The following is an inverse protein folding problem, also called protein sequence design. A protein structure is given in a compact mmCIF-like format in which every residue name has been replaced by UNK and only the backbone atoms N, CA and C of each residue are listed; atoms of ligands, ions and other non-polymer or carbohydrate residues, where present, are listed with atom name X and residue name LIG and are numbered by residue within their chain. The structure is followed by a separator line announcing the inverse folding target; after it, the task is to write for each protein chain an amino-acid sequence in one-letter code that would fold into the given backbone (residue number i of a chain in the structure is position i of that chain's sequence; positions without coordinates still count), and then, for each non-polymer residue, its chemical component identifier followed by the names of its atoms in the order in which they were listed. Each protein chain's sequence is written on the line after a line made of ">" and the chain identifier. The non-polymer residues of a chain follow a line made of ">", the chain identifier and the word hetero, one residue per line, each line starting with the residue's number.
data_IF_504326544429
#
_entry.id   IF_504326544429
#
_cell.length_a   1.000
_cell.length_b   1.000
_cell.length_c   1.000
_cell.angle_alpha   90.00
_cell.angle_beta   90.00
_cell.angle_gamma   90.00
#
_symmetry.space_group_name_H-M   'P 1'
#
loop_
_entity.id
_entity.type
_entity.pdbx_description
1 polymer ?
2 polymer ?
3 polymer ?
4 non-polymer ?
5 water ?
#
loop_
_entity_poly.entity_id
_entity_poly.type
_entity_poly.pdbx_seq_one_letter_code
_entity_poly.pdbx_strand_id
1 'polydeoxyribonucleotide' '(DG)(DC)(DA)(DA)(DA)(DT)(DC)(DG)(DT)(DC)(DG)(DT)(DG)(DA)(DG)(DA)(DC)(DA)(DA)(DT)(DT)(DT)(DC)(DG)' ?
2 'polydeoxyribonucleotide' '(DC)(DG)(DA)(DA)(DA)(DT)(DT)(DG)(DT)(DC)(DT)(DC)(DA)(DC)(DG)(DA)(DC)(DG)(DA)(DT)(DT)(DT)(DG)(DC)' ?
#
# COMPACT_ATOMS: atom_id res chain seq x y z
N UNK C 2 16.57 10.55 -19.66
CA UNK C 2 15.97 9.55 -18.71
C UNK C 2 16.40 9.83 -17.28
N UNK C 3 15.47 10.31 -16.47
CA UNK C 3 15.76 10.63 -15.08
C UNK C 3 16.35 9.42 -14.35
N UNK C 4 17.23 9.72 -13.39
CA UNK C 4 17.92 8.72 -12.60
C UNK C 4 17.39 8.80 -11.16
N UNK C 5 16.40 7.95 -10.83
CA UNK C 5 15.80 7.97 -9.50
C UNK C 5 16.67 7.37 -8.40
N UNK C 6 16.48 7.91 -7.18
CA UNK C 6 17.19 7.45 -6.00
C UNK C 6 16.66 6.12 -5.50
N UNK C 7 17.58 5.20 -5.21
CA UNK C 7 17.24 3.87 -4.73
C UNK C 7 16.32 3.83 -3.53
N UNK C 8 16.54 4.73 -2.57
CA UNK C 8 15.72 4.75 -1.37
C UNK C 8 14.29 5.19 -1.68
N UNK C 9 14.16 6.14 -2.61
CA UNK C 9 12.86 6.61 -3.02
C UNK C 9 12.18 5.45 -3.74
N UNK C 10 12.96 4.71 -4.51
CA UNK C 10 12.47 3.58 -5.28
C UNK C 10 12.04 2.42 -4.36
N UNK C 11 12.84 2.17 -3.32
CA UNK C 11 12.55 1.11 -2.37
C UNK C 11 11.22 1.38 -1.68
N UNK C 12 11.08 2.59 -1.14
CA UNK C 12 9.85 2.97 -0.45
C UNK C 12 8.64 2.98 -1.37
N UNK C 13 8.81 3.52 -2.57
CA UNK C 13 7.73 3.60 -3.54
C UNK C 13 7.33 2.22 -4.04
N UNK C 14 8.31 1.34 -4.23
CA UNK C 14 7.98 0.01 -4.70
C UNK C 14 7.03 -0.60 -3.66
N UNK C 15 7.30 -0.32 -2.39
CA UNK C 15 6.46 -0.87 -1.34
C UNK C 15 5.09 -0.25 -1.37
N UNK C 16 5.04 1.05 -1.63
CA UNK C 16 3.77 1.75 -1.66
C UNK C 16 2.95 1.29 -2.85
N UNK C 17 3.63 1.10 -3.96
CA UNK C 17 3.01 0.64 -5.20
C UNK C 17 2.43 -0.76 -4.98
N UNK C 18 3.22 -1.65 -4.38
CA UNK C 18 2.74 -3.01 -4.15
C UNK C 18 1.45 -2.95 -3.33
N UNK C 19 1.31 -1.91 -2.51
CA UNK C 19 0.12 -1.78 -1.69
C UNK C 19 -1.06 -1.11 -2.37
N UNK C 20 -0.94 0.19 -2.60
CA UNK C 20 -2.00 1.00 -3.22
C UNK C 20 -1.84 1.21 -4.72
N UNK C 21 -0.70 0.80 -5.26
CA UNK C 21 -0.44 0.99 -6.68
C UNK C 21 -1.14 -0.02 -7.58
N UNK C 22 -0.96 0.16 -8.89
CA UNK C 22 -1.55 -0.73 -9.88
C UNK C 22 -0.85 -0.58 -11.22
N UNK C 23 -0.49 -1.71 -11.82
CA UNK C 23 0.19 -1.73 -13.12
C UNK C 23 -0.83 -2.35 -14.06
N UNK C 24 -1.34 -1.52 -14.95
CA UNK C 24 -2.43 -1.88 -15.87
C UNK C 24 -2.15 -1.92 -17.38
N UNK C 25 -2.58 -3.00 -18.02
CA UNK C 25 -2.41 -3.16 -19.46
C UNK C 25 -3.78 -3.44 -20.05
N UNK C 26 -4.23 -2.59 -20.97
CA UNK C 26 -5.55 -2.75 -21.58
C UNK C 26 -5.55 -2.80 -23.10
N UNK C 27 -6.63 -3.34 -23.65
CA UNK C 27 -6.83 -3.42 -25.09
C UNK C 27 -8.09 -2.61 -25.33
N UNK C 28 -7.96 -1.43 -25.92
CA UNK C 28 -9.12 -0.58 -26.18
C UNK C 28 -9.63 -0.71 -27.61
N UNK C 29 -10.91 -1.11 -27.79
CA UNK C 29 -11.37 -1.20 -29.17
C UNK C 29 -11.53 0.21 -29.74
N UNK C 30 -10.90 0.46 -30.88
CA UNK C 30 -10.93 1.78 -31.53
C UNK C 30 -10.67 1.63 -33.03
N UNK C 31 -11.66 2.00 -33.85
CA UNK C 31 -11.55 1.88 -35.31
C UNK C 31 -10.59 2.85 -35.98
N UNK C 32 -9.72 3.49 -35.22
CA UNK C 32 -8.81 4.43 -35.85
C UNK C 32 -7.44 3.78 -35.90
N UNK C 33 -7.31 2.67 -35.19
CA UNK C 33 -6.04 1.95 -35.12
C UNK C 33 -5.92 0.89 -36.21
N UNK C 34 -4.68 0.61 -36.59
CA UNK C 34 -4.35 -0.37 -37.63
C UNK C 34 -5.10 -1.68 -37.43
N UNK C 35 -5.13 -2.17 -36.19
CA UNK C 35 -5.79 -3.42 -35.89
C UNK C 35 -7.07 -3.27 -35.06
N UNK C 36 -7.74 -2.13 -35.22
CA UNK C 36 -8.99 -1.85 -34.52
C UNK C 36 -8.96 -1.92 -32.98
N UNK C 37 -7.77 -1.75 -32.41
CA UNK C 37 -7.60 -1.77 -30.96
C UNK C 37 -6.28 -1.12 -30.62
N UNK C 38 -6.28 -0.36 -29.52
CA UNK C 38 -5.06 0.30 -29.09
C UNK C 38 -4.54 -0.43 -27.87
N UNK C 39 -3.23 -0.40 -27.70
CA UNK C 39 -2.63 -1.03 -26.53
C UNK C 39 -2.28 0.10 -25.57
N UNK C 40 -2.88 0.05 -24.39
CA UNK C 40 -2.66 1.05 -23.36
C UNK C 40 -2.04 0.44 -22.12
N UNK C 41 -0.93 1.03 -21.68
CA UNK C 41 -0.23 0.59 -20.48
C UNK C 41 -0.34 1.74 -19.51
N UNK C 42 -0.52 1.45 -18.23
CA UNK C 42 -0.66 2.53 -17.26
C UNK C 42 -0.12 2.19 -15.89
N UNK C 43 0.59 3.14 -15.31
CA UNK C 43 1.11 2.99 -13.96
C UNK C 43 0.32 3.94 -13.07
N UNK C 44 -0.22 3.44 -11.98
CA UNK C 44 -1.00 4.32 -11.12
C UNK C 44 -0.94 4.04 -9.64
N UNK C 45 -1.21 5.10 -8.88
CA UNK C 45 -1.26 5.06 -7.44
C UNK C 45 -2.55 5.80 -7.08
N UNK C 46 -3.43 5.10 -6.37
CA UNK C 46 -4.69 5.69 -5.97
C UNK C 46 -4.57 6.08 -4.50
N UNK C 47 -5.31 7.11 -4.10
CA UNK C 47 -5.30 7.55 -2.71
C UNK C 47 -6.45 8.51 -2.42
N UNK C 48 -6.98 8.42 -1.21
CA UNK C 48 -8.07 9.28 -0.77
C UNK C 48 -7.64 10.70 -1.11
N UNK C 49 -8.54 11.47 -1.69
CA UNK C 49 -8.18 12.82 -2.11
C UNK C 49 -7.65 13.73 -1.01
N UNK C 50 -8.11 13.55 0.23
CA UNK C 50 -7.58 14.41 1.29
C UNK C 50 -6.09 14.11 1.48
N UNK C 51 -5.62 13.08 0.83
CA UNK C 51 -4.22 12.66 0.94
C UNK C 51 -3.55 12.79 -0.43
N UNK C 52 -4.09 13.66 -1.28
CA UNK C 52 -3.56 13.84 -2.61
C UNK C 52 -2.18 14.49 -2.64
N UNK C 53 -1.89 15.31 -1.63
CA UNK C 53 -0.59 15.97 -1.58
C UNK C 53 0.49 14.92 -1.85
N UNK C 54 0.22 13.69 -1.43
CA UNK C 54 1.17 12.61 -1.63
C UNK C 54 1.35 12.29 -3.13
N UNK C 55 0.25 12.29 -3.87
CA UNK C 55 0.32 12.02 -5.30
C UNK C 55 0.97 13.21 -6.02
N UNK C 56 0.58 14.42 -5.62
CA UNK C 56 1.14 15.64 -6.21
C UNK C 56 2.65 15.57 -5.99
N UNK C 57 3.03 15.01 -4.84
CA UNK C 57 4.41 14.83 -4.47
C UNK C 57 5.09 13.87 -5.45
N UNK C 58 4.37 12.83 -5.86
CA UNK C 58 4.93 11.87 -6.82
C UNK C 58 5.16 12.49 -8.20
N UNK C 59 4.30 13.43 -8.56
CA UNK C 59 4.45 14.10 -9.84
C UNK C 59 5.82 14.77 -9.91
N UNK C 60 6.13 15.56 -8.89
CA UNK C 60 7.39 16.27 -8.82
C UNK C 60 8.59 15.33 -8.70
N UNK C 61 8.44 14.22 -7.98
CA UNK C 61 9.53 13.27 -7.82
C UNK C 61 9.73 12.33 -9.02
N UNK C 62 8.66 11.99 -9.72
CA UNK C 62 8.80 11.13 -10.90
C UNK C 62 9.21 12.08 -12.05
N UNK C 63 8.70 13.31 -12.02
CA UNK C 63 9.02 14.28 -13.06
C UNK C 63 8.21 14.14 -14.33
N UNK C 64 7.13 13.38 -14.26
CA UNK C 64 6.24 13.15 -15.39
C UNK C 64 4.93 12.63 -14.82
N UNK C 65 3.89 12.55 -15.65
CA UNK C 65 2.60 12.08 -15.16
C UNK C 65 1.80 13.18 -14.49
N UNK C 66 0.62 12.83 -13.97
CA UNK C 66 -0.24 13.80 -13.33
C UNK C 66 -1.22 13.18 -12.34
N UNK C 67 -2.00 14.02 -11.66
CA UNK C 67 -2.97 13.57 -10.68
C UNK C 67 -4.39 13.98 -11.08
N UNK C 68 -5.33 13.06 -11.01
CA UNK C 68 -6.71 13.39 -11.34
C UNK C 68 -7.57 13.04 -10.13
N UNK C 69 -8.63 13.82 -9.92
CA UNK C 69 -9.55 13.55 -8.81
C UNK C 69 -10.77 12.84 -9.40
N UNK C 70 -11.37 11.96 -8.61
CA UNK C 70 -12.57 11.25 -9.02
C UNK C 70 -13.43 11.04 -7.78
N UNK C 71 -13.78 12.15 -7.15
CA UNK C 71 -14.59 12.12 -5.94
C UNK C 71 -13.75 12.24 -4.69
N UNK C 72 -14.00 11.34 -3.74
CA UNK C 72 -13.27 11.34 -2.49
C UNK C 72 -11.90 10.69 -2.70
N UNK C 73 -11.66 10.19 -3.91
CA UNK C 73 -10.41 9.53 -4.25
C UNK C 73 -9.69 10.14 -5.45
N UNK C 74 -8.35 10.11 -5.41
CA UNK C 74 -7.51 10.66 -6.48
C UNK C 74 -6.48 9.65 -7.01
N UNK C 75 -5.91 9.93 -8.18
CA UNK C 75 -4.92 9.05 -8.79
C UNK C 75 -3.71 9.71 -9.43
N UNK C 76 -2.53 9.21 -9.10
CA UNK C 76 -1.34 9.69 -9.78
C UNK C 76 -1.40 8.79 -11.04
N UNK C 77 -1.29 9.39 -12.22
CA UNK C 77 -1.36 8.60 -13.44
C UNK C 77 -0.14 8.83 -14.33
N UNK C 78 0.36 7.76 -14.92
CA UNK C 78 1.50 7.83 -15.82
C UNK C 78 1.26 6.80 -16.91
N UNK C 79 1.10 7.27 -18.14
CA UNK C 79 0.87 6.39 -19.29
C UNK C 79 1.80 6.69 -20.44
N UNK C 80 2.68 7.67 -20.28
CA UNK C 80 3.61 7.98 -21.35
C UNK C 80 4.60 6.83 -21.51
N UNK C 81 4.52 6.18 -22.67
CA UNK C 81 5.37 5.03 -22.97
C UNK C 81 6.85 5.12 -22.60
N UNK C 82 7.54 6.15 -23.08
CA UNK C 82 8.97 6.26 -22.77
C UNK C 82 9.25 6.45 -21.29
N UNK C 83 8.56 7.42 -20.63
CA UNK C 83 8.82 7.63 -19.20
C UNK C 83 8.46 6.36 -18.42
N UNK C 84 7.36 5.71 -18.82
CA UNK C 84 6.93 4.49 -18.15
C UNK C 84 8.04 3.42 -18.17
N UNK C 85 8.67 3.24 -19.32
CA UNK C 85 9.73 2.25 -19.46
C UNK C 85 10.89 2.59 -18.53
N UNK C 86 11.38 3.82 -18.62
CA UNK C 86 12.47 4.27 -17.77
C UNK C 86 12.13 4.06 -16.29
N UNK C 87 10.94 4.53 -15.91
CA UNK C 87 10.48 4.42 -14.54
C UNK C 87 10.36 2.98 -14.04
N UNK C 88 9.66 2.14 -14.79
CA UNK C 88 9.47 0.75 -14.37
C UNK C 88 10.75 -0.09 -14.38
N UNK C 89 11.68 0.24 -15.27
CA UNK C 89 12.93 -0.52 -15.35
C UNK C 89 13.66 -0.36 -14.01
N UNK C 90 13.61 0.82 -13.43
CA UNK C 90 14.27 1.10 -12.16
C UNK C 90 13.53 0.66 -10.90
N UNK C 91 12.20 0.67 -10.93
CA UNK C 91 11.40 0.29 -9.77
C UNK C 91 11.27 -1.21 -9.60
N UNK C 92 11.16 -1.90 -10.73
CA UNK C 92 10.97 -3.35 -10.78
C UNK C 92 11.80 -4.25 -9.84
N UNK C 93 13.13 -4.07 -9.78
CA UNK C 93 13.92 -4.92 -8.89
C UNK C 93 13.53 -4.85 -7.42
N UNK C 94 12.71 -3.87 -7.04
CA UNK C 94 12.31 -3.76 -5.67
C UNK C 94 10.87 -4.18 -5.41
N UNK C 95 10.12 -4.41 -6.49
CA UNK C 95 8.73 -4.82 -6.36
C UNK C 95 8.73 -6.25 -5.91
N UNK C 96 7.71 -6.64 -5.14
CA UNK C 96 7.61 -8.00 -4.65
C UNK C 96 6.29 -8.62 -5.06
N UNK C 97 5.26 -7.77 -5.16
CA UNK C 97 3.94 -8.25 -5.52
C UNK C 97 3.57 -8.01 -6.98
N UNK C 98 4.07 -6.93 -7.56
CA UNK C 98 3.74 -6.61 -8.93
C UNK C 98 4.95 -6.56 -9.87
N UNK C 99 6.02 -7.24 -9.49
CA UNK C 99 7.23 -7.25 -10.30
C UNK C 99 6.93 -7.92 -11.64
N UNK C 100 6.14 -8.98 -11.60
CA UNK C 100 5.81 -9.68 -12.84
C UNK C 100 5.04 -8.81 -13.82
N UNK C 101 4.03 -8.09 -13.34
CA UNK C 101 3.29 -7.24 -14.26
C UNK C 101 4.23 -6.17 -14.79
N UNK C 102 5.09 -5.67 -13.90
CA UNK C 102 6.05 -4.64 -14.28
C UNK C 102 6.88 -5.10 -15.48
N UNK C 103 7.51 -6.26 -15.34
CA UNK C 103 8.34 -6.83 -16.39
C UNK C 103 7.54 -7.16 -17.66
N UNK C 104 6.25 -7.41 -17.50
CA UNK C 104 5.42 -7.71 -18.65
C UNK C 104 5.24 -6.41 -19.45
N UNK C 105 5.01 -5.32 -18.73
CA UNK C 105 4.84 -4.04 -19.38
C UNK C 105 6.15 -3.70 -20.08
N UNK C 106 7.27 -3.84 -19.39
CA UNK C 106 8.57 -3.56 -19.98
C UNK C 106 8.70 -4.27 -21.32
N UNK C 107 8.34 -5.56 -21.33
CA UNK C 107 8.45 -6.38 -22.53
C UNK C 107 7.42 -5.98 -23.58
N UNK C 108 6.24 -5.57 -23.12
CA UNK C 108 5.20 -5.14 -24.04
C UNK C 108 5.73 -3.87 -24.73
N UNK C 109 6.22 -2.93 -23.92
CA UNK C 109 6.75 -1.68 -24.45
C UNK C 109 7.83 -1.92 -25.50
N UNK C 110 8.68 -2.92 -25.28
CA UNK C 110 9.76 -3.21 -26.19
C UNK C 110 9.37 -3.90 -27.50
N UNK C 111 8.22 -4.57 -27.51
CA UNK C 111 7.72 -5.25 -28.71
C UNK C 111 6.74 -4.35 -29.47
N UNK C 112 6.53 -3.13 -28.98
CA UNK C 112 5.56 -2.25 -29.64
C UNK C 112 5.74 -2.12 -31.16
N UNK C 113 6.86 -1.52 -31.62
CA UNK C 113 7.01 -1.40 -33.07
C UNK C 113 6.81 -2.66 -33.89
N UNK C 114 7.25 -3.82 -33.40
CA UNK C 114 7.06 -5.04 -34.18
C UNK C 114 5.60 -5.42 -34.12
N UNK C 115 4.95 -5.11 -33.00
CA UNK C 115 3.54 -5.42 -32.85
C UNK C 115 2.71 -4.53 -33.77
N UNK C 116 3.36 -3.55 -34.39
CA UNK C 116 2.63 -2.66 -35.29
C UNK C 116 2.66 -3.15 -36.73
N UNK C 117 3.66 -3.95 -37.10
CA UNK C 117 3.76 -4.44 -38.47
C UNK C 117 3.29 -5.87 -38.70
N UNK C 118 2.49 -6.43 -37.78
CA UNK C 118 2.01 -7.80 -37.96
C UNK C 118 0.88 -8.22 -37.03
N UNK C 119 -0.30 -8.51 -37.59
CA UNK C 119 -1.44 -8.91 -36.76
C UNK C 119 -1.12 -10.10 -35.84
N UNK C 120 0.04 -10.73 -36.05
CA UNK C 120 0.45 -11.88 -35.25
C UNK C 120 1.27 -11.40 -34.06
N UNK C 121 2.28 -10.57 -34.32
CA UNK C 121 3.09 -10.01 -33.25
C UNK C 121 2.07 -9.38 -32.29
N UNK C 122 1.30 -8.43 -32.81
CA UNK C 122 0.25 -7.72 -32.07
C UNK C 122 -0.66 -8.68 -31.33
N UNK C 123 -0.97 -9.80 -31.99
CA UNK C 123 -1.81 -10.82 -31.39
C UNK C 123 -1.07 -11.36 -30.17
N UNK C 124 0.17 -11.77 -30.38
CA UNK C 124 1.00 -12.32 -29.31
C UNK C 124 1.07 -11.34 -28.14
N UNK C 125 1.31 -10.07 -28.43
CA UNK C 125 1.42 -9.04 -27.40
C UNK C 125 0.14 -8.91 -26.55
N UNK C 126 -1.03 -9.03 -27.18
CA UNK C 126 -2.28 -8.94 -26.45
C UNK C 126 -2.34 -10.07 -25.46
N UNK C 127 -1.63 -11.16 -25.78
CA UNK C 127 -1.55 -12.32 -24.92
C UNK C 127 -0.70 -11.95 -23.70
N UNK C 128 0.16 -10.95 -23.85
CA UNK C 128 1.01 -10.48 -22.75
C UNK C 128 0.09 -9.73 -21.79
N UNK C 129 -0.86 -9.00 -22.35
CA UNK C 129 -1.80 -8.23 -21.58
C UNK C 129 -2.72 -9.14 -20.76
N UNK C 130 -3.18 -10.25 -21.35
CA UNK C 130 -4.03 -11.14 -20.58
C UNK C 130 -3.27 -11.48 -19.29
N UNK C 131 -2.01 -11.91 -19.44
CA UNK C 131 -1.19 -12.29 -18.29
C UNK C 131 -1.15 -11.24 -17.19
N UNK C 132 -0.93 -9.98 -17.57
CA UNK C 132 -0.89 -8.92 -16.58
C UNK C 132 -2.23 -8.86 -15.83
N UNK C 133 -3.33 -8.98 -16.56
CA UNK C 133 -4.66 -8.95 -15.94
C UNK C 133 -4.82 -10.11 -14.97
N UNK C 134 -4.48 -11.32 -15.41
CA UNK C 134 -4.60 -12.50 -14.55
C UNK C 134 -3.79 -12.29 -13.27
N UNK C 135 -2.57 -11.78 -13.42
CA UNK C 135 -1.71 -11.51 -12.27
C UNK C 135 -2.39 -10.54 -11.33
N UNK C 136 -3.12 -9.58 -11.87
CA UNK C 136 -3.83 -8.60 -11.05
C UNK C 136 -5.15 -9.17 -10.57
N UNK C 137 -5.81 -8.45 -9.67
CA UNK C 137 -7.11 -8.88 -9.16
C UNK C 137 -8.17 -8.31 -10.12
N UNK C 138 -8.10 -8.76 -11.37
CA UNK C 138 -9.01 -8.32 -12.43
C UNK C 138 -10.45 -8.74 -12.16
N UNK C 139 -11.38 -7.80 -12.23
CA UNK C 139 -12.77 -8.14 -11.97
C UNK C 139 -13.83 -7.55 -12.91
N UNK C 140 -13.43 -6.73 -13.88
CA UNK C 140 -14.40 -6.15 -14.81
C UNK C 140 -13.85 -6.11 -16.25
N UNK C 141 -12.84 -6.93 -16.53
CA UNK C 141 -12.23 -6.94 -17.87
C UNK C 141 -13.17 -7.46 -18.95
N UNK C 142 -13.12 -6.83 -20.12
CA UNK C 142 -13.97 -7.23 -21.26
C UNK C 142 -13.16 -7.56 -22.51
N UNK C 143 -12.30 -6.64 -22.94
CA UNK C 143 -11.51 -6.88 -24.14
C UNK C 143 -10.23 -7.65 -23.83
N UNK C 144 -10.11 -8.84 -24.43
CA UNK C 144 -8.94 -9.67 -24.24
C UNK C 144 -8.32 -9.98 -25.59
N UNK C 145 -7.21 -10.72 -25.58
CA UNK C 145 -6.55 -11.09 -26.82
C UNK C 145 -7.54 -11.88 -27.68
N UNK C 146 -8.42 -12.62 -27.00
CA UNK C 146 -9.43 -13.45 -27.64
C UNK C 146 -10.40 -12.61 -28.45
N UNK C 147 -10.97 -11.62 -27.79
CA UNK C 147 -11.92 -10.74 -28.47
C UNK C 147 -11.19 -9.97 -29.58
N UNK C 148 -9.86 -9.95 -29.53
CA UNK C 148 -9.05 -9.27 -30.55
C UNK C 148 -8.70 -10.24 -31.69
N UNK C 149 -8.53 -11.53 -31.39
CA UNK C 149 -8.23 -12.47 -32.46
C UNK C 149 -9.42 -12.35 -33.41
N UNK C 150 -10.55 -11.93 -32.85
CA UNK C 150 -11.77 -11.69 -33.61
C UNK C 150 -11.55 -10.46 -34.48
N UNK C 151 -10.45 -10.47 -35.23
CA UNK C 151 -10.07 -9.42 -36.15
C UNK C 151 -9.87 -10.24 -37.41
N UNK C 152 -9.51 -11.51 -37.17
CA UNK C 152 -9.25 -12.44 -38.25
C UNK C 152 -10.58 -12.81 -38.88
N UNK C 153 -11.20 -11.79 -39.47
CA UNK C 153 -12.44 -11.98 -40.20
C UNK C 153 -12.61 -10.80 -41.15
N UNK D 2 14.73 -7.17 20.47
CA UNK D 2 15.60 -6.01 20.08
C UNK D 2 16.34 -6.34 18.80
N UNK D 3 15.69 -7.12 17.94
CA UNK D 3 16.27 -7.50 16.67
C UNK D 3 16.52 -6.27 15.81
N UNK D 4 17.59 -6.29 15.03
CA UNK D 4 17.92 -5.15 14.18
C UNK D 4 17.45 -5.48 12.77
N UNK D 5 16.85 -4.50 12.11
CA UNK D 5 16.35 -4.71 10.75
C UNK D 5 17.14 -3.96 9.69
N UNK D 6 17.25 -4.61 8.53
CA UNK D 6 17.95 -4.10 7.35
C UNK D 6 17.22 -2.86 6.82
N UNK D 7 17.98 -1.80 6.56
CA UNK D 7 17.46 -0.53 6.08
C UNK D 7 16.55 -0.63 4.85
N UNK D 8 17.05 -1.34 3.84
CA UNK D 8 16.31 -1.51 2.61
C UNK D 8 14.99 -2.24 2.87
N UNK D 9 15.02 -3.22 3.78
CA UNK D 9 13.80 -3.93 4.14
C UNK D 9 12.84 -2.89 4.74
N UNK D 10 13.32 -2.12 5.70
CA UNK D 10 12.52 -1.10 6.36
C UNK D 10 11.96 -0.07 5.38
N UNK D 11 12.79 0.33 4.42
CA UNK D 11 12.38 1.32 3.42
C UNK D 11 11.16 0.83 2.67
N UNK D 12 11.27 -0.38 2.14
CA UNK D 12 10.20 -0.99 1.37
C UNK D 12 8.97 -1.22 2.26
N UNK D 13 9.18 -1.83 3.42
CA UNK D 13 8.06 -2.10 4.32
C UNK D 13 7.34 -0.81 4.70
N UNK D 14 8.10 0.25 4.97
CA UNK D 14 7.50 1.52 5.33
C UNK D 14 6.48 1.90 4.26
N UNK D 15 6.90 1.78 3.00
CA UNK D 15 6.02 2.10 1.90
C UNK D 15 4.81 1.18 1.87
N UNK D 16 5.05 -0.12 1.95
CA UNK D 16 3.95 -1.06 1.92
C UNK D 16 2.96 -0.81 3.06
N UNK D 17 3.47 -0.36 4.20
CA UNK D 17 2.60 -0.10 5.33
C UNK D 17 1.76 1.16 5.11
N UNK D 18 2.38 2.20 4.58
CA UNK D 18 1.64 3.42 4.32
C UNK D 18 0.50 3.09 3.37
N UNK D 19 0.70 2.06 2.55
CA UNK D 19 -0.34 1.64 1.62
C UNK D 19 -1.41 0.76 2.25
N UNK D 20 -1.05 -0.49 2.54
CA UNK D 20 -1.99 -1.44 3.11
C UNK D 20 -1.93 -1.56 4.64
N UNK D 21 -0.90 -1.00 5.26
CA UNK D 21 -0.77 -1.12 6.70
C UNK D 21 -1.72 -0.30 7.55
N UNK D 22 -1.55 -0.36 8.86
CA UNK D 22 -2.40 0.40 9.79
C UNK D 22 -1.87 0.39 11.21
N UNK D 23 -1.56 1.57 11.74
CA UNK D 23 -1.09 1.69 13.10
C UNK D 23 -2.35 2.04 13.90
N UNK D 24 -2.71 1.16 14.83
CA UNK D 24 -3.94 1.33 15.61
C UNK D 24 -3.80 1.41 17.14
N UNK D 25 -4.49 2.38 17.72
CA UNK D 25 -4.51 2.55 19.16
C UNK D 25 -5.98 2.45 19.56
N UNK D 26 -6.28 1.60 20.55
CA UNK D 26 -7.66 1.44 20.97
C UNK D 26 -7.86 1.47 22.49
N UNK D 27 -9.00 2.01 22.92
CA UNK D 27 -9.34 2.04 24.33
C UNK D 27 -10.39 0.95 24.46
N UNK D 28 -10.00 -0.15 25.12
CA UNK D 28 -10.88 -1.29 25.29
C UNK D 28 -11.53 -1.35 26.64
N UNK D 29 -12.86 -1.18 26.69
CA UNK D 29 -13.59 -1.24 27.96
C UNK D 29 -13.51 -2.67 28.48
N UNK D 30 -13.18 -2.82 29.76
CA UNK D 30 -13.03 -4.11 30.39
C UNK D 30 -12.98 -3.91 31.90
N UNK D 31 -13.98 -4.44 32.62
CA UNK D 31 -14.07 -4.27 34.06
C UNK D 31 -12.85 -4.75 34.86
N UNK D 32 -12.20 -5.81 34.38
CA UNK D 32 -11.04 -6.36 35.08
C UNK D 32 -9.84 -5.41 35.20
N UNK D 33 -9.88 -4.30 34.49
CA UNK D 33 -8.78 -3.32 34.52
C UNK D 33 -9.05 -2.22 35.55
N UNK D 34 -8.00 -1.78 36.25
CA UNK D 34 -8.13 -0.73 37.26
C UNK D 34 -9.04 0.41 36.83
N UNK D 35 -8.76 0.99 35.66
CA UNK D 35 -9.56 2.10 35.17
C UNK D 35 -10.61 1.66 34.16
N UNK D 36 -11.07 0.42 34.32
CA UNK D 36 -12.09 -0.18 33.47
C UNK D 36 -11.80 -0.20 31.98
N UNK D 37 -10.54 0.02 31.61
CA UNK D 37 -10.19 -0.01 30.19
C UNK D 37 -8.77 -0.51 29.97
N UNK D 38 -8.56 -1.13 28.81
CA UNK D 38 -7.23 -1.64 28.45
C UNK D 38 -6.71 -0.78 27.31
N UNK D 39 -5.41 -0.49 27.33
CA UNK D 39 -4.81 0.27 26.27
C UNK D 39 -4.25 -0.80 25.34
N UNK D 40 -4.63 -0.74 24.07
CA UNK D 40 -4.20 -1.75 23.10
C UNK D 40 -3.60 -1.16 21.81
N UNK D 41 -2.33 -1.47 21.58
CA UNK D 41 -1.62 -0.98 20.42
C UNK D 41 -1.42 -2.11 19.41
N UNK D 42 -1.80 -1.87 18.17
CA UNK D 42 -1.67 -2.88 17.13
C UNK D 42 -1.11 -2.42 15.79
N UNK D 43 -0.11 -3.13 15.32
CA UNK D 43 0.44 -2.86 14.00
C UNK D 43 -0.07 -4.00 13.13
N UNK D 44 -0.62 -3.67 11.96
CA UNK D 44 -1.10 -4.73 11.10
C UNK D 44 -0.91 -4.43 9.63
N UNK D 45 -1.11 -5.46 8.81
CA UNK D 45 -1.00 -5.37 7.37
C UNK D 45 -2.05 -6.31 6.80
N UNK D 46 -2.98 -5.72 6.06
CA UNK D 46 -4.07 -6.48 5.46
C UNK D 46 -3.76 -6.85 4.01
N UNK D 47 -4.20 -8.02 3.58
CA UNK D 47 -3.97 -8.48 2.23
C UNK D 47 -4.92 -9.61 1.85
N UNK D 48 -5.27 -9.66 0.58
CA UNK D 48 -6.16 -10.69 0.02
C UNK D 48 -5.53 -12.01 0.47
N UNK D 49 -6.34 -12.97 0.88
CA UNK D 49 -5.80 -14.25 1.35
C UNK D 49 -5.00 -15.04 0.33
N UNK D 50 -5.28 -14.87 -0.97
CA UNK D 50 -4.51 -15.59 -1.97
C UNK D 50 -3.04 -15.13 -1.96
N UNK D 51 -2.81 -13.99 -1.31
CA UNK D 51 -1.46 -13.46 -1.19
C UNK D 51 -1.00 -13.53 0.25
N UNK D 52 -1.57 -14.47 0.99
CA UNK D 52 -1.20 -14.63 2.40
C UNK D 52 0.29 -14.88 2.57
N UNK D 53 0.92 -15.49 1.57
CA UNK D 53 2.34 -15.80 1.64
C UNK D 53 3.18 -14.56 1.95
N UNK D 54 2.81 -13.42 1.38
CA UNK D 54 3.57 -12.22 1.63
C UNK D 54 3.53 -11.90 3.13
N UNK D 55 2.34 -12.04 3.71
CA UNK D 55 2.14 -11.79 5.13
C UNK D 55 2.89 -12.81 6.00
N UNK D 56 2.89 -14.07 5.57
CA UNK D 56 3.59 -15.10 6.32
C UNK D 56 5.08 -14.80 6.34
N UNK D 57 5.60 -14.33 5.21
CA UNK D 57 7.02 -14.00 5.12
C UNK D 57 7.34 -12.89 6.11
N UNK D 58 6.44 -11.92 6.27
CA UNK D 58 6.68 -10.83 7.20
C UNK D 58 6.92 -11.38 8.61
N UNK D 59 6.14 -12.39 9.00
CA UNK D 59 6.29 -12.99 10.32
C UNK D 59 7.74 -13.42 10.55
N UNK D 60 8.34 -14.05 9.55
CA UNK D 60 9.73 -14.54 9.61
C UNK D 60 10.69 -13.35 9.53
N UNK D 61 10.36 -12.38 8.69
CA UNK D 61 11.20 -11.19 8.53
C UNK D 61 11.16 -10.30 9.78
N UNK D 62 9.97 -9.97 10.26
CA UNK D 62 9.87 -9.13 11.46
C UNK D 62 10.31 -9.91 12.70
N UNK D 63 10.07 -11.22 12.69
CA UNK D 63 10.50 -12.04 13.81
C UNK D 63 9.48 -12.27 14.90
N UNK D 64 8.37 -11.56 14.84
CA UNK D 64 7.32 -11.71 15.83
C UNK D 64 5.98 -11.48 15.16
N UNK D 65 4.90 -11.63 15.93
CA UNK D 65 3.58 -11.42 15.38
C UNK D 65 3.05 -12.68 14.76
N UNK D 66 1.90 -12.57 14.09
CA UNK D 66 1.28 -13.71 13.44
C UNK D 66 0.30 -13.26 12.37
N UNK D 67 -0.16 -14.22 11.58
CA UNK D 67 -1.13 -13.97 10.53
C UNK D 67 -2.48 -14.56 10.91
N UNK D 68 -3.54 -13.78 10.81
CA UNK D 68 -4.86 -14.32 11.11
C UNK D 68 -5.71 -14.30 9.85
N UNK D 69 -6.65 -15.23 9.81
CA UNK D 69 -7.54 -15.36 8.67
C UNK D 69 -8.94 -14.79 8.95
N UNK D 70 -9.53 -14.18 7.93
CA UNK D 70 -10.88 -13.64 8.05
C UNK D 70 -11.59 -13.62 6.70
N UNK D 71 -11.69 -14.78 6.06
CA UNK D 71 -12.40 -14.85 4.79
C UNK D 71 -11.58 -14.60 3.54
N UNK D 72 -11.94 -13.59 2.75
CA UNK D 72 -11.20 -13.29 1.54
C UNK D 72 -9.93 -12.50 1.84
N UNK D 73 -9.78 -12.06 3.09
CA UNK D 73 -8.60 -11.30 3.46
C UNK D 73 -7.94 -11.85 4.73
N UNK D 74 -6.63 -11.57 4.88
CA UNK D 74 -5.86 -12.00 6.04
C UNK D 74 -5.11 -10.80 6.64
N UNK D 75 -4.61 -10.95 7.86
CA UNK D 75 -3.86 -9.87 8.49
C UNK D 75 -2.56 -10.28 9.17
N UNK D 76 -1.56 -9.42 9.06
CA UNK D 76 -0.32 -9.66 9.77
C UNK D 76 -0.64 -8.85 11.03
N UNK D 77 -0.43 -9.43 12.20
CA UNK D 77 -0.73 -8.72 13.42
C UNK D 77 0.42 -8.75 14.42
N UNK D 78 0.68 -7.61 15.04
CA UNK D 78 1.73 -7.47 16.06
C UNK D 78 1.14 -6.64 17.19
N UNK D 79 0.81 -7.30 18.29
CA UNK D 79 0.22 -6.62 19.43
C UNK D 79 1.19 -6.51 20.60
N UNK D 80 2.28 -7.26 20.56
CA UNK D 80 3.27 -7.27 21.63
C UNK D 80 4.00 -5.93 21.79
N UNK D 81 3.73 -5.26 22.91
CA UNK D 81 4.29 -3.95 23.19
C UNK D 81 5.78 -3.75 23.05
N UNK D 82 6.59 -4.59 23.68
CA UNK D 82 8.02 -4.41 23.54
C UNK D 82 8.52 -4.61 22.10
N UNK D 83 8.15 -5.72 21.45
CA UNK D 83 8.63 -5.90 20.08
C UNK D 83 8.05 -4.84 19.15
N UNK D 84 6.84 -4.39 19.46
CA UNK D 84 6.18 -3.36 18.68
C UNK D 84 7.00 -2.08 18.79
N UNK D 85 7.42 -1.76 20.01
CA UNK D 85 8.22 -0.55 20.23
C UNK D 85 9.51 -0.66 19.45
N UNK D 86 10.12 -1.84 19.46
CA UNK D 86 11.36 -2.02 18.74
C UNK D 86 11.16 -1.89 17.23
N UNK D 87 10.09 -2.47 16.71
CA UNK D 87 9.78 -2.45 15.28
C UNK D 87 9.49 -1.05 14.74
N UNK D 88 8.55 -0.36 15.38
CA UNK D 88 8.17 0.98 14.95
C UNK D 88 9.33 1.98 15.11
N UNK D 89 10.18 1.76 16.11
CA UNK D 89 11.32 2.66 16.33
C UNK D 89 12.19 2.71 15.09
N UNK D 90 12.37 1.55 14.48
CA UNK D 90 13.21 1.44 13.29
C UNK D 90 12.47 1.71 11.98
N UNK D 91 11.14 1.60 12.00
CA UNK D 91 10.33 1.85 10.80
C UNK D 91 9.99 3.33 10.64
N UNK D 92 9.59 3.94 11.76
CA UNK D 92 9.20 5.34 11.87
C UNK D 92 9.95 6.36 11.00
N UNK D 93 11.29 6.28 10.94
CA UNK D 93 11.94 7.29 10.10
C UNK D 93 11.70 7.21 8.58
N UNK D 94 11.08 6.12 8.10
CA UNK D 94 10.84 6.00 6.65
C UNK D 94 9.37 6.10 6.25
N UNK D 95 8.48 6.10 7.24
CA UNK D 95 7.06 6.21 6.96
C UNK D 95 6.74 7.63 6.50
N UNK D 96 5.59 7.81 5.84
CA UNK D 96 5.22 9.13 5.38
C UNK D 96 3.75 9.46 5.60
N UNK D 97 2.90 8.45 5.65
CA UNK D 97 1.48 8.70 5.86
C UNK D 97 1.07 8.41 7.28
N UNK D 98 1.84 7.56 7.95
CA UNK D 98 1.51 7.17 9.30
C UNK D 98 2.70 7.29 10.27
N UNK D 99 3.60 8.22 10.00
CA UNK D 99 4.76 8.43 10.86
C UNK D 99 4.36 8.99 12.22
N UNK D 100 3.34 9.84 12.22
CA UNK D 100 2.88 10.44 13.46
C UNK D 100 2.12 9.45 14.33
N UNK D 101 1.33 8.56 13.72
CA UNK D 101 0.61 7.62 14.56
C UNK D 101 1.63 6.66 15.15
N UNK D 102 2.71 6.45 14.40
CA UNK D 102 3.78 5.58 14.86
C UNK D 102 4.46 6.24 16.07
N UNK D 103 4.88 7.49 15.91
CA UNK D 103 5.53 8.20 17.01
C UNK D 103 4.58 8.37 18.20
N UNK D 104 3.28 8.42 17.91
CA UNK D 104 2.30 8.54 18.99
C UNK D 104 2.19 7.22 19.74
N UNK D 105 2.24 6.10 19.03
CA UNK D 105 2.17 4.79 19.69
C UNK D 105 3.40 4.59 20.57
N UNK D 106 4.56 4.99 20.07
CA UNK D 106 5.81 4.85 20.82
C UNK D 106 5.77 5.67 22.11
N UNK D 107 5.20 6.87 22.01
CA UNK D 107 5.07 7.76 23.15
C UNK D 107 4.10 7.15 24.16
N UNK D 108 3.07 6.49 23.64
CA UNK D 108 2.09 5.83 24.49
C UNK D 108 2.78 4.71 25.27
N UNK D 109 3.54 3.87 24.57
CA UNK D 109 4.23 2.76 25.22
C UNK D 109 5.20 3.27 26.29
N UNK D 110 6.05 4.21 25.88
CA UNK D 110 7.03 4.79 26.77
C UNK D 110 6.40 5.30 28.06
N UNK D 111 5.11 5.60 28.00
CA UNK D 111 4.36 6.12 29.13
C UNK D 111 3.48 5.13 29.87
N UNK D 112 3.23 3.95 29.30
CA UNK D 112 2.37 2.97 29.95
C UNK D 112 2.40 2.92 31.48
N UNK D 113 3.59 2.69 32.08
CA UNK D 113 3.70 2.63 33.54
C UNK D 113 3.13 3.83 34.29
N UNK D 114 3.73 5.00 34.10
CA UNK D 114 3.24 6.19 34.78
C UNK D 114 1.73 6.31 34.64
N UNK D 115 1.20 5.80 33.52
CA UNK D 115 -0.23 5.83 33.23
C UNK D 115 -1.11 4.94 34.10
N UNK D 116 -0.58 3.79 34.52
CA UNK D 116 -1.35 2.88 35.36
C UNK D 116 -1.39 3.38 36.80
N UNK D 117 -0.64 4.45 37.07
CA UNK D 117 -0.55 5.01 38.41
C UNK D 117 -1.64 6.02 38.69
N UNK D 118 -1.68 7.08 37.90
CA UNK D 118 -2.65 8.15 38.08
C UNK D 118 -3.75 8.17 37.01
N UNK D 119 -5.02 8.32 37.43
CA UNK D 119 -6.18 8.37 36.53
C UNK D 119 -5.99 9.47 35.51
N UNK D 120 -5.22 10.48 35.85
CA UNK D 120 -4.97 11.60 34.95
C UNK D 120 -3.94 11.25 33.89
N UNK D 121 -2.88 10.54 34.27
CA UNK D 121 -1.88 10.18 33.28
C UNK D 121 -2.61 9.28 32.29
N UNK D 122 -3.47 8.40 32.81
CA UNK D 122 -4.24 7.49 31.97
C UNK D 122 -5.12 8.24 30.98
N UNK D 123 -5.79 9.31 31.45
CA UNK D 123 -6.66 10.08 30.55
C UNK D 123 -5.82 10.80 29.50
N UNK D 124 -4.72 11.43 29.92
CA UNK D 124 -3.87 12.15 28.99
C UNK D 124 -3.34 11.20 27.93
N UNK D 125 -2.99 9.98 28.33
CA UNK D 125 -2.50 9.02 27.36
C UNK D 125 -3.65 8.69 26.40
N UNK D 126 -4.86 8.57 26.94
CA UNK D 126 -6.03 8.28 26.12
C UNK D 126 -6.28 9.41 25.13
N UNK D 127 -5.64 10.55 25.36
CA UNK D 127 -5.78 11.69 24.46
C UNK D 127 -4.82 11.46 23.28
N UNK D 128 -3.81 10.63 23.52
CA UNK D 128 -2.85 10.30 22.47
C UNK D 128 -3.58 9.35 21.50
N UNK D 129 -4.34 8.42 22.05
CA UNK D 129 -5.08 7.46 21.22
C UNK D 129 -6.18 8.18 20.44
N UNK D 130 -6.61 9.33 20.93
CA UNK D 130 -7.61 10.11 20.24
C UNK D 130 -7.00 10.68 18.96
N UNK D 131 -5.75 11.14 19.07
CA UNK D 131 -5.01 11.73 17.96
C UNK D 131 -4.71 10.70 16.87
N UNK D 132 -4.38 9.48 17.28
CA UNK D 132 -4.07 8.42 16.33
C UNK D 132 -5.32 8.12 15.48
N UNK D 133 -6.45 7.93 16.15
CA UNK D 133 -7.68 7.65 15.41
C UNK D 133 -7.96 8.83 14.46
N UNK D 134 -7.64 10.04 14.92
CA UNK D 134 -7.85 11.25 14.13
C UNK D 134 -7.03 11.19 12.84
N UNK D 135 -5.76 10.80 12.98
CA UNK D 135 -4.85 10.68 11.86
C UNK D 135 -5.30 9.62 10.86
N UNK D 136 -5.82 8.49 11.33
CA UNK D 136 -6.27 7.43 10.43
C UNK D 136 -7.66 7.75 9.89
N UNK D 137 -8.12 6.94 8.93
CA UNK D 137 -9.45 7.15 8.38
C UNK D 137 -10.43 6.43 9.30
N UNK D 138 -10.56 6.95 10.51
CA UNK D 138 -11.44 6.38 11.53
C UNK D 138 -12.90 6.58 11.16
N UNK D 139 -13.70 5.53 11.25
CA UNK D 139 -15.11 5.63 10.89
C UNK D 139 -16.09 4.78 11.71
N UNK D 140 -15.57 3.86 12.53
CA UNK D 140 -16.44 3.02 13.35
C UNK D 140 -15.98 3.04 14.81
N UNK D 141 -15.34 4.13 15.21
CA UNK D 141 -14.81 4.28 16.56
C UNK D 141 -15.90 4.58 17.59
N UNK D 142 -15.77 3.98 18.78
CA UNK D 142 -16.74 4.17 19.86
C UNK D 142 -16.12 4.62 21.17
N UNK D 143 -15.12 3.88 21.66
CA UNK D 143 -14.49 4.26 22.92
C UNK D 143 -13.37 5.27 22.73
N UNK D 144 -13.64 6.50 23.15
CA UNK D 144 -12.67 7.57 23.04
C UNK D 144 -12.18 7.90 24.45
N UNK D 145 -11.43 8.98 24.58
CA UNK D 145 -10.94 9.38 25.89
C UNK D 145 -12.10 10.00 26.65
N UNK D 146 -13.08 10.53 25.94
CA UNK D 146 -14.22 11.15 26.59
C UNK D 146 -15.03 10.11 27.33
N UNK D 147 -15.15 8.91 26.75
CA UNK D 147 -15.90 7.87 27.43
C UNK D 147 -15.13 7.47 28.67
N UNK D 148 -13.80 7.47 28.57
CA UNK D 148 -12.97 7.13 29.72
C UNK D 148 -13.24 8.21 30.79
N UNK D 149 -13.38 9.45 30.34
CA UNK D 149 -13.66 10.54 31.26
C UNK D 149 -14.85 10.10 32.13
N UNK D 150 -15.68 9.21 31.58
CA UNK D 150 -16.80 8.66 32.33
C UNK D 150 -16.26 7.56 33.26
N UNK D 151 -15.26 7.92 34.05
CA UNK D 151 -14.66 7.01 35.04
C UNK D 151 -14.88 7.80 36.31
N UNK D 152 -14.97 9.12 36.15
CA UNK D 152 -15.16 10.03 37.25
C UNK D 152 -16.09 9.33 38.23
N UNK D 153 -15.47 8.67 39.21
CA UNK D 153 -16.18 7.94 40.24
C UNK D 153 -15.16 7.54 41.29
#
# INVERSE_FOLDING_TARGET
>C
MNTKYNKEFLLYLAGFVDGDGSIIAQIRPNQSYKFKHQLSLTFQVTQKTQRRWFLDKLVDEIGVGYVRDRGSVSDYILSEIKPLHNFLTQLQPFLKLKQKQANLVLKIIEQLPSAKESPDKFLEVCTWVDQIAALNDSKTRKTTSETVRAVLD
>D
MNTKYNKEFLLYLAGFVDGDGSIIAQIRPNQSYKFKHQLSLTFQVTQKTQRRWFLDKLVDEIGVGYVRDRGSVSDYILSEIKPLHNFLTQLQPFLKLKQKQANLVLKIIEQLPSAKESPDKFLEVCTWVDQIAALNDSKTRKTTSETVRAVLD
#
